data_IF_229080518080
#
_entry.id   IF_229080518080
#
_cell.length_a   1.000
_cell.length_b   1.000
_cell.length_c   1.000
_cell.angle_alpha   90.00
_cell.angle_beta   90.00
_cell.angle_gamma   90.00
#
_symmetry.space_group_name_H-M   'P 1'
#
loop_
_entity.id
_entity.type
_entity.pdbx_description
1 polymer ?
#
# COMPACT_ATOMS: atom_id res chain seq x y z
N UNK A 1 14.20 12.42 -8.79
CA UNK A 1 13.40 11.78 -9.90
C UNK A 1 11.86 11.10 -9.44
N UNK A 2 10.70 11.64 -9.31
CA UNK A 2 9.57 11.37 -8.46
C UNK A 2 8.91 10.15 -9.33
N UNK A 3 8.39 9.38 -8.64
CA UNK A 3 7.68 8.18 -9.58
C UNK A 3 6.44 8.92 -9.82
N UNK A 4 5.44 8.78 -11.03
CA UNK A 4 4.22 9.23 -10.74
C UNK A 4 3.62 8.62 -9.86
N UNK A 5 2.28 9.31 -9.27
CA UNK A 5 1.72 8.74 -8.48
C UNK A 5 0.58 7.37 -8.91
N UNK A 6 0.44 7.23 -10.08
CA UNK A 6 -0.15 6.69 -10.69
C UNK A 6 0.47 5.13 -10.76
N UNK A 7 1.67 5.33 -10.76
CA UNK A 7 3.14 4.00 -11.31
C UNK A 7 3.56 3.56 -9.98
N UNK A 8 3.36 4.83 -8.87
CA UNK A 8 3.35 4.18 -7.19
C UNK A 8 2.14 3.33 -6.54
N UNK A 9 0.70 3.30 -7.17
CA UNK A 9 -0.42 3.11 -6.70
C UNK A 9 -0.45 1.78 -7.09
N UNK A 10 0.36 1.55 -8.50
CA UNK A 10 0.45 -0.11 -9.40
C UNK A 10 1.39 -0.64 -8.33
N UNK A 11 3.15 -0.08 -8.08
CA UNK A 11 3.86 -1.05 -7.49
C UNK A 11 3.26 -1.18 -6.06
N UNK A 12 2.81 -0.10 -5.56
CA UNK A 12 2.18 -1.05 -4.24
C UNK A 12 0.86 -1.79 -3.80
N UNK A 13 0.13 -1.95 -5.03
CA UNK A 13 -0.96 -2.70 -5.03
C UNK A 13 -0.47 -4.13 -5.82
N UNK A 14 0.85 -3.95 -6.17
CA UNK A 14 1.70 -5.35 -6.98
C UNK A 14 1.80 -6.06 -5.18
N UNK A 15 3.05 -4.89 -4.49
CA UNK A 15 3.29 -5.45 -3.25
C UNK A 15 2.13 -6.12 -2.76
N UNK A 16 0.99 -5.55 -2.23
CA UNK A 16 0.21 -6.31 -1.81
C UNK A 16 -0.53 -7.16 -2.20
N UNK A 17 -0.46 -7.90 -3.49
CA UNK A 17 -1.03 -8.98 -3.76
C UNK A 17 0.33 -10.38 -3.86
N UNK A 18 1.30 -9.52 -2.98
CA UNK A 18 2.58 -10.36 -2.79
C UNK A 18 2.93 -10.52 -1.33
N UNK A 19 1.79 -10.09 -0.63
CA UNK A 19 2.04 -10.05 0.91
C UNK A 19 0.20 -10.09 1.29
N UNK A 20 0.90 -11.31 2.26
CA UNK A 20 -0.68 -11.47 3.14
C UNK A 20 -0.66 -10.21 4.10
N UNK A 21 -1.75 -9.52 4.94
CA UNK A 21 -1.67 -8.19 5.71
C UNK A 21 -2.38 -9.33 6.47
N UNK A 22 -1.50 -9.86 7.34
CA UNK A 22 -2.35 -10.68 8.25
C UNK A 22 -1.82 -10.42 9.84
N UNK A 23 -0.45 -10.21 9.51
CA UNK A 23 0.94 -9.62 11.09
C UNK A 23 0.95 -8.42 10.73
N UNK A 24 1.90 -7.95 11.85
CA UNK A 24 1.84 -6.50 12.22
C UNK A 24 3.22 -5.94 11.37
N UNK A 25 4.39 -6.86 11.09
CA UNK A 25 5.59 -6.77 10.20
C UNK A 25 4.93 -6.56 8.83
N UNK A 26 3.96 -7.25 7.78
CA UNK A 26 3.81 -6.42 6.84
C UNK A 26 2.80 -5.47 7.20
N UNK A 27 2.31 -4.91 7.95
CA UNK A 27 1.87 -3.24 7.84
C UNK A 27 2.72 -2.52 8.10
N UNK A 28 3.81 -2.86 8.85
CA UNK A 28 4.88 -1.76 8.97
C UNK A 28 5.75 -1.61 7.59
N UNK A 29 6.04 -2.79 7.16
CA UNK A 29 6.49 -3.37 5.58
C UNK A 29 5.39 -1.76 4.15
N UNK A 30 4.16 -2.39 4.43
CA UNK A 30 3.46 -1.21 3.49
C UNK A 30 3.09 0.39 3.92
N UNK A 31 3.33 0.28 5.29
CA UNK A 31 3.74 2.04 5.58
C UNK A 31 4.84 2.33 5.14
N UNK A 32 6.08 1.29 5.36
CA UNK A 32 7.37 1.88 4.99
C UNK A 32 7.60 2.09 3.44
N UNK A 33 6.91 1.57 2.52
CA UNK A 33 6.66 1.27 0.96
C UNK A 33 5.82 2.48 0.58
N UNK A 34 4.97 2.68 1.58
CA UNK A 34 3.88 3.58 1.06
C UNK A 34 4.80 4.97 1.42
N UNK A 35 5.34 5.41 2.36
CA UNK A 35 6.38 6.35 2.27
C UNK A 35 7.64 6.71 1.65
N UNK A 36 8.12 5.76 1.51
CA UNK A 36 8.82 5.35 0.32
C UNK A 36 8.31 5.74 -1.25
N UNK A 37 7.30 5.24 -1.70
CA UNK A 37 6.56 5.91 -3.01
C UNK A 37 6.26 7.36 -2.75
N UNK A 38 5.95 7.56 -1.41
CA UNK A 38 5.03 9.00 -1.54
C UNK A 38 3.42 8.71 -1.78
N UNK A 39 2.63 7.18 -1.30
CA UNK A 39 1.50 7.14 -1.16
C UNK A 39 0.79 7.50 -0.53
N UNK A 40 -0.36 8.37 -0.47
CA UNK A 40 -1.26 8.78 0.72
C UNK A 40 -1.79 7.73 1.50
N UNK A 41 -2.01 7.89 2.58
CA UNK A 41 -2.64 6.48 3.76
C UNK A 41 -4.03 6.52 2.51
N UNK A 42 -4.51 7.58 2.79
CA UNK A 42 -5.89 7.60 1.88
C UNK A 42 -6.17 6.46 0.15
N UNK A 43 -4.82 6.65 -0.33
CA UNK A 43 -4.45 5.87 -1.30
C UNK A 43 -4.45 4.73 -1.19
N UNK A 44 -3.41 4.31 -0.26
CA UNK A 44 -3.39 2.86 0.60
C UNK A 44 -4.95 2.16 0.97
N UNK A 45 -5.81 3.13 1.69
CA UNK A 45 -6.88 2.48 1.86
C UNK A 45 -8.10 1.90 0.82
N UNK A 46 -7.96 3.07 0.09
CA UNK A 46 -8.78 2.75 -1.01
C UNK A 46 -8.03 1.62 -2.07
N UNK A 47 -7.32 1.22 -2.07
CA UNK A 47 -6.44 -0.34 -3.08
C UNK A 47 -6.62 -1.23 -2.22
N UNK A 48 -6.52 -1.04 -0.86
CA UNK A 48 -7.10 -2.12 0.19
C UNK A 48 -8.91 -2.41 0.34
N UNK A 49 -9.83 -1.13 -0.18
CA UNK A 49 -10.53 -1.50 -0.45
C UNK A 49 -11.09 -2.14 -1.83
N UNK A 50 -10.60 -1.49 -2.87
CA UNK A 50 -10.40 -2.33 -3.94
C UNK A 50 -10.06 -3.75 -4.11
N UNK A 51 -9.22 -4.55 -3.26
CA UNK A 51 -8.83 -5.65 -2.76
C UNK A 51 -9.24 -6.38 -2.40
N UNK A 52 -10.30 -5.97 -1.30
CA UNK A 52 -11.07 -6.81 -0.43
C UNK A 52 -10.77 -7.21 0.68
N UNK A 53 -9.25 -6.30 1.04
CA UNK A 53 -8.27 -6.64 2.07
C UNK A 53 -8.11 -5.53 3.25
N UNK A 54 -8.08 -5.90 4.34
CA UNK A 54 -8.44 -5.06 5.51
C UNK A 54 -7.53 -3.76 5.35
N UNK A 55 -7.85 -2.77 5.93
CA UNK A 55 -6.72 -1.51 5.74
C UNK A 55 -5.88 -1.17 6.89
N UNK A 56 -4.64 -0.91 6.06
CA UNK A 56 -3.66 -0.63 6.59
C UNK A 56 -3.52 0.77 7.53
N UNK A 57 -4.56 2.07 7.21
CA UNK A 57 -4.88 2.74 8.49
C UNK A 57 -6.76 2.96 8.83
N UNK A 58 -6.41 2.71 9.83
CA UNK A 58 -8.01 2.89 10.37
C UNK A 58 -8.57 4.40 11.08
#
# INVERSE_FOLDING_TARGET
RSVPPAMAQQVYAVSLTAIDLDTNPEARYLDALARGLGVAPETCNRIHDELGVPRLYA
#
